data_IF_556131147433
#
_entry.id   IF_556131147433
#
_cell.length_a   1.000
_cell.length_b   1.000
_cell.length_c   1.000
_cell.angle_alpha   90.00
_cell.angle_beta   90.00
_cell.angle_gamma   90.00
#
_symmetry.space_group_name_H-M   'P 1'
#
loop_
_entity.id
_entity.type
_entity.pdbx_description
1 polymer ?
#
# COMPACT_ATOMS: atom_id res chain seq x y z
N UNK A 1 -2.05 4.44 0.39
CA UNK A 1 -1.11 3.96 -0.56
C UNK A 1 -1.76 3.52 -1.97
N UNK A 2 -3.32 3.13 -1.90
CA UNK A 2 -4.03 2.67 -2.73
C UNK A 2 -4.60 3.82 -3.63
N UNK A 3 -5.13 4.60 -3.40
CA UNK A 3 -5.45 5.75 -3.89
C UNK A 3 -4.28 6.48 -4.68
N UNK A 4 -3.44 6.38 -3.96
CA UNK A 4 -2.32 7.45 -4.64
C UNK A 4 -1.76 6.01 -5.89
N UNK A 5 -1.38 4.21 -6.09
CA UNK A 5 -1.40 3.65 -6.90
C UNK A 5 -2.44 3.53 -7.89
N UNK A 6 -3.46 3.74 -7.91
CA UNK A 6 -4.93 4.19 -8.89
C UNK A 6 -4.30 5.27 -9.72
N UNK A 7 -4.11 6.58 -8.77
CA UNK A 7 -3.84 8.00 -9.47
C UNK A 7 -2.26 8.00 -10.55
N UNK A 8 -1.48 7.33 -10.23
CA UNK A 8 -0.92 7.13 -10.63
C UNK A 8 -0.66 6.05 -11.79
N UNK A 9 -1.22 5.23 -12.32
CA UNK A 9 -1.83 3.69 -13.09
C UNK A 9 -2.70 4.90 -13.85
N UNK A 10 -3.99 5.32 -13.33
CA UNK A 10 -4.12 6.37 -14.46
C UNK A 10 -3.54 7.50 -15.31
N UNK A 11 -2.14 7.86 -14.55
CA UNK A 11 -1.44 8.67 -15.05
C UNK A 11 -0.60 8.58 -16.26
N UNK A 12 -0.82 7.06 -16.32
CA UNK A 12 -0.15 6.42 -17.07
C UNK A 12 1.28 5.57 -16.88
N UNK A 13 1.33 5.43 -15.42
CA UNK A 13 2.90 5.04 -14.82
C UNK A 13 2.36 3.43 -15.04
N UNK A 14 3.54 2.93 -15.01
CA UNK A 14 3.22 1.40 -14.79
C UNK A 14 3.71 1.30 -12.90
N UNK A 15 2.39 0.68 -12.17
CA UNK A 15 2.92 0.49 -10.95
C UNK A 15 2.71 -0.72 -10.04
N UNK A 16 3.47 -0.74 -9.31
CA UNK A 16 3.94 -1.91 -8.88
C UNK A 16 3.26 -1.47 -7.64
N UNK A 17 2.15 -2.74 -6.29
CA UNK A 17 1.70 -2.38 -5.40
C UNK A 17 2.33 -3.32 -4.58
N UNK A 18 3.22 -3.21 -3.55
CA UNK A 18 3.07 -3.79 -1.80
C UNK A 18 2.24 -3.60 -0.91
N UNK A 19 1.42 -4.32 -0.53
CA UNK A 19 0.60 -3.95 0.21
C UNK A 19 -0.11 -5.28 1.07
N UNK A 20 -0.72 -5.54 1.77
CA UNK A 20 -1.37 -6.61 2.68
C UNK A 20 -2.69 -6.84 2.67
N UNK A 21 -3.60 -7.54 2.47
CA UNK A 21 -5.34 -7.52 2.47
C UNK A 21 -5.47 -8.99 2.97
N UNK A 22 -6.88 -8.59 3.88
CA UNK A 22 -7.18 -10.00 4.43
C UNK A 22 -7.83 -11.36 3.24
N UNK A 23 -7.97 -12.27 3.65
CA UNK A 23 -8.83 -13.49 2.62
C UNK A 23 -10.33 -12.90 3.03
N UNK A 24 -10.80 -12.00 2.64
CA UNK A 24 -11.97 -11.34 3.13
C UNK A 24 -13.00 -10.58 1.65
N UNK A 25 -14.36 -10.12 1.75
CA UNK A 25 -14.93 -9.85 0.73
C UNK A 25 -13.97 -8.28 -0.23
N UNK A 26 -13.47 -7.40 1.39
CA UNK A 26 -13.04 -6.22 0.74
C UNK A 26 -11.40 -6.77 0.29
N UNK A 27 -10.78 -7.77 0.55
CA UNK A 27 -10.03 -8.48 0.33
C UNK A 27 -9.90 -8.73 -1.42
N UNK A 28 -11.28 -9.20 -1.84
CA UNK A 28 -11.24 -9.70 -3.07
C UNK A 28 -11.99 -8.74 -3.61
N UNK A 29 -12.60 -7.18 -3.19
CA UNK A 29 -12.93 -6.23 -4.04
C UNK A 29 -11.95 -5.54 -4.56
N UNK A 30 -10.59 -5.44 -3.84
CA UNK A 30 -9.45 -4.91 -3.94
C UNK A 30 -9.02 -5.00 -5.02
N UNK A 31 -8.88 -6.58 -4.60
CA UNK A 31 -7.68 -6.97 -5.84
C UNK A 31 -8.42 -6.78 -7.83
N UNK A 32 -9.48 -7.01 -7.35
CA UNK A 32 -10.79 -6.90 -8.99
C UNK A 32 -10.61 -5.24 -9.30
N UNK A 33 -10.15 -4.21 -8.45
CA UNK A 33 -9.72 -3.07 -8.57
C UNK A 33 -8.25 -2.98 -9.08
N UNK A 34 -7.10 -3.39 -8.12
CA UNK A 34 -6.47 -3.44 -8.97
C UNK A 34 -5.83 -4.21 -10.47
N UNK A 35 -6.60 -4.79 -10.57
CA UNK A 35 -6.46 -5.48 -11.76
C UNK A 35 -7.31 -4.59 -13.08
N UNK A 36 -8.58 -4.15 -12.54
CA UNK A 36 -9.08 -3.05 -13.39
C UNK A 36 -8.58 -2.09 -14.00
N UNK A 37 -7.24 -1.52 -12.90
CA UNK A 37 -7.15 -0.55 -12.93
C UNK A 37 -5.10 -0.63 -13.85
N UNK A 38 -5.06 -1.40 -13.81
CA UNK A 38 -3.31 -2.44 -14.30
C UNK A 38 -2.59 -2.38 -13.63
N UNK A 39 -2.29 -2.21 -11.86
CA UNK A 39 -2.07 -2.27 -11.34
C UNK A 39 -1.39 -3.72 -11.09
N UNK A 40 0.23 -3.89 -10.71
CA UNK A 40 0.83 -5.14 -10.95
C UNK A 40 0.43 -5.32 -9.28
N UNK A 41 -0.15 -6.61 -8.59
CA UNK A 41 -0.29 -6.69 -7.20
C UNK A 41 0.11 -7.92 -6.91
N UNK A 42 1.62 -8.41 -7.80
CA UNK A 42 2.72 -9.55 -7.41
C UNK A 42 3.10 -9.28 -5.72
N UNK A 43 3.34 -7.73 -5.17
CA UNK A 43 3.82 -7.56 -4.30
C UNK A 43 2.33 -7.75 -3.22
N UNK A 44 1.39 -7.94 -3.40
CA UNK A 44 0.06 -7.96 -2.44
C UNK A 44 -0.45 -9.15 -1.71
N UNK A 45 0.32 -9.41 -0.16
CA UNK A 45 0.52 -10.09 0.36
C UNK A 45 -1.25 -10.57 0.61
N UNK A 46 -1.66 -11.77 0.98
CA UNK A 46 -2.68 -12.64 1.36
C UNK A 46 -2.47 -12.79 2.89
N UNK A 47 -3.37 -12.34 3.80
CA UNK A 47 -3.63 -12.94 5.25
C UNK A 47 -4.85 -13.59 5.62
N UNK A 48 -4.59 -14.76 5.99
CA UNK A 48 -5.98 -15.60 6.23
C UNK A 48 -6.91 -15.44 7.56
N UNK A 49 -6.02 -14.86 8.39
CA UNK A 49 -6.21 -14.77 9.91
C UNK A 49 -6.06 -13.64 10.22
N UNK A 50 -6.66 -12.62 9.59
CA UNK A 50 -6.65 -10.90 9.58
C UNK A 50 -7.32 -10.11 8.74
N UNK A 51 -7.91 -9.41 8.72
CA UNK A 51 -9.31 -8.82 8.17
C UNK A 51 -7.98 -7.98 7.09
N UNK A 52 -9.07 -7.59 6.25
CA UNK A 52 -8.16 -6.11 5.29
C UNK A 52 -8.41 -4.60 6.51
N UNK A 53 -7.65 -3.69 5.93
CA UNK A 53 -7.97 -2.75 6.23
C UNK A 53 -8.92 -1.88 6.05
N UNK A 54 -9.41 -0.85 7.16
CA UNK A 54 -10.75 -0.24 6.84
C UNK A 54 -10.97 1.21 7.37
N UNK A 55 -11.44 1.89 6.80
CA UNK A 55 -11.77 3.54 6.87
C UNK A 55 -13.29 3.76 7.21
N UNK A 56 -13.87 4.18 8.17
CA UNK A 56 -14.92 4.41 7.96
C UNK A 56 -14.93 6.04 8.46
N UNK A 57 -15.94 6.31 7.39
CA UNK A 57 -15.37 8.07 7.09
C UNK A 57 -17.14 8.65 7.57
N UNK A 58 -17.63 9.10 8.68
CA UNK A 58 -18.58 10.07 8.56
C UNK A 58 -18.76 10.80 8.57
N UNK A 59 -19.13 11.31 7.89
CA UNK A 59 -19.67 13.31 7.42
C UNK A 59 -21.00 13.58 7.47
N UNK A 60 -20.75 14.71 8.32
CA UNK A 60 -22.38 15.84 8.99
C UNK A 60 -23.14 16.75 7.83
N UNK A 61 -23.96 16.90 8.29
CA UNK A 61 -24.83 17.85 7.74
C UNK A 61 -23.70 19.38 7.05
N UNK A 62 -22.93 19.85 7.87
CA UNK A 62 -22.09 20.36 7.69
C UNK A 62 -20.92 20.69 6.79
N UNK A 63 -20.59 19.16 6.09
CA UNK A 63 -19.12 18.84 5.81
C UNK A 63 -18.07 18.26 6.54
N UNK A 64 -18.08 18.49 7.94
CA UNK A 64 -17.08 17.92 8.60
C UNK A 64 -16.77 16.52 8.28
N UNK A 65 -15.85 16.30 8.41
CA UNK A 65 -15.88 14.74 8.77
C UNK A 65 -14.93 14.12 9.58
N UNK A 66 -15.13 13.01 10.12
CA UNK A 66 -15.20 11.76 11.16
C UNK A 66 -14.08 10.39 10.57
N UNK A 67 -13.16 10.32 11.06
CA UNK A 67 -12.24 9.14 10.25
C UNK A 67 -11.91 7.81 11.15
N UNK A 68 -12.51 7.28 11.25
CA UNK A 68 -11.98 5.82 12.33
C UNK A 68 -11.60 4.57 11.27
N UNK A 69 -9.83 4.78 11.39
CA UNK A 69 -8.78 3.68 10.64
C UNK A 69 -9.16 2.40 11.42
N UNK A 70 -9.15 1.23 11.15
CA UNK A 70 -9.04 0.12 11.23
C UNK A 70 -7.78 -0.46 10.72
N UNK A 71 -6.36 -0.64 10.82
CA UNK A 71 -5.46 -1.25 10.24
C UNK A 71 -5.33 -2.64 9.70
N UNK A 72 -6.25 -3.58 10.44
CA UNK A 72 -5.99 -4.83 9.54
C UNK A 72 -5.14 -4.85 9.18
N UNK A 73 -4.96 -5.96 8.27
CA UNK A 73 -3.65 -6.30 7.31
C UNK A 73 -2.55 -5.38 7.15
N UNK A 74 -2.95 -3.92 7.13
CA UNK A 74 -1.71 -3.21 6.79
C UNK A 74 -0.45 -3.09 8.34
N UNK A 75 -1.36 -3.28 9.46
CA UNK A 75 -0.71 -3.61 10.46
C UNK A 75 0.43 -4.96 10.17
N UNK A 76 0.21 -5.96 9.49
CA UNK A 76 1.46 -6.59 9.22
C UNK A 76 2.24 -6.36 8.14
N UNK A 77 2.08 -5.15 7.45
CA UNK A 77 3.91 -4.62 6.55
C UNK A 77 4.58 -4.19 7.27
N UNK A 78 5.18 -5.52 8.22
CA UNK A 78 6.92 -4.69 8.58
C UNK A 78 8.09 -4.78 7.84
N UNK A 79 9.16 -4.60 8.58
CA UNK A 79 10.63 -5.02 8.16
C UNK A 79 10.52 -6.40 6.98
N UNK A 80 10.25 -7.56 7.83
CA UNK A 80 10.02 -8.79 7.53
C UNK A 80 9.53 -9.11 6.01
N UNK A 81 8.31 -7.92 5.87
CA UNK A 81 6.94 -8.06 4.89
C UNK A 81 7.26 -7.14 3.72
N UNK A 82 8.80 -6.08 4.13
CA UNK A 82 8.87 -5.32 2.77
C UNK A 82 10.26 -5.96 2.75
N UNK A 83 11.27 -6.55 3.42
CA UNK A 83 12.28 -7.79 2.54
C UNK A 83 11.93 -8.42 1.74
N UNK A 84 10.89 -8.89 1.93
CA UNK A 84 9.94 -9.97 1.19
C UNK A 84 10.13 -10.08 -0.18
N UNK A 85 9.49 -8.76 -0.56
CA UNK A 85 9.46 -7.86 -1.73
C UNK A 85 10.31 -6.65 -2.26
N UNK A 86 11.47 -6.76 -1.97
CA UNK A 86 12.85 -6.43 -2.17
C UNK A 86 12.96 -6.17 -3.67
N UNK A 87 13.50 -7.80 -4.20
CA UNK A 87 13.13 -7.65 -5.71
C UNK A 87 12.30 -6.64 -6.23
N UNK A 88 10.94 -6.42 -6.22
CA UNK A 88 10.17 -5.25 -6.56
C UNK A 88 10.37 -3.81 -6.24
N UNK A 89 10.85 -3.42 -5.14
CA UNK A 89 10.98 -2.40 -4.72
C UNK A 89 12.55 -1.86 -5.32
N UNK A 90 13.61 -3.23 -5.56
CA UNK A 90 14.87 -2.76 -6.05
C UNK A 90 14.46 -2.21 -7.70
N UNK A 91 13.75 -2.91 -8.49
CA UNK A 91 13.08 -2.79 -9.77
C UNK A 91 12.58 -2.09 -10.15
N UNK A 92 11.92 -0.91 -9.44
CA UNK A 92 11.22 0.63 -9.47
C UNK A 92 12.28 1.82 -9.71
N UNK A 93 11.94 2.45 -10.72
CA UNK A 93 12.30 4.19 -10.84
C UNK A 93 12.08 4.93 -9.51
N UNK A 94 10.74 4.61 -9.03
CA UNK A 94 10.44 5.62 -8.08
C UNK A 94 9.45 4.40 -6.97
N UNK A 95 9.85 4.79 -5.53
CA UNK A 95 8.83 4.46 -4.22
C UNK A 95 8.31 5.49 -3.95
N UNK A 96 7.04 5.25 -3.58
CA UNK A 96 5.95 6.08 -3.03
C UNK A 96 5.95 5.28 -1.34
N UNK A 97 5.87 6.10 -0.47
CA UNK A 97 5.83 5.13 0.71
C UNK A 97 4.57 6.38 1.67
N UNK A 98 4.03 5.53 2.33
CA UNK A 98 3.15 5.50 3.28
C UNK A 98 3.28 5.64 4.54
N UNK A 99 2.73 6.61 5.62
CA UNK A 99 3.10 5.98 7.34
C UNK A 99 1.76 5.44 7.78
N UNK A 100 0.75 4.85 6.93
CA UNK A 100 -0.16 4.12 7.78
C UNK A 100 0.16 3.07 8.23
N UNK A 101 1.44 2.47 7.81
CA UNK A 101 1.81 1.14 8.50
C UNK A 101 3.11 1.23 9.04
N UNK A 102 3.22 -0.22 9.57
CA UNK A 102 4.43 -0.35 10.61
C UNK A 102 5.89 0.58 10.43
N UNK A 103 6.30 1.54 11.07
CA UNK A 103 7.22 2.63 10.50
C UNK A 103 8.51 1.34 10.10
N UNK A 104 8.89 0.81 10.80
CA UNK A 104 10.25 -0.47 10.96
C UNK A 104 9.90 -1.07 9.07
N UNK A 105 8.64 -1.18 8.53
CA UNK A 105 8.60 -1.70 7.34
C UNK A 105 8.88 -0.60 6.25
N UNK A 106 8.27 0.76 6.61
CA UNK A 106 8.36 1.80 5.97
C UNK A 106 9.74 1.83 6.18
N UNK A 107 10.54 1.81 6.90
CA UNK A 107 12.50 2.40 6.79
C UNK A 107 12.91 0.73 6.05
N UNK A 108 12.58 -0.08 6.04
CA UNK A 108 13.17 -1.00 5.44
C UNK A 108 12.80 -0.89 3.91
N UNK A 109 11.65 -0.72 3.67
CA UNK A 109 11.53 -0.30 2.12
C UNK A 109 12.66 0.57 1.41
N UNK A 110 12.87 2.08 2.55
CA UNK A 110 13.41 2.97 1.85
C UNK A 110 15.02 2.63 2.18
N UNK A 111 15.36 1.99 2.89
CA UNK A 111 17.15 1.07 3.02
C UNK A 111 16.93 0.48 1.64
N UNK A 112 15.72 -0.63 1.48
CA UNK A 112 16.18 -0.70 0.19
C UNK A 112 16.23 -0.57 -1.32
N UNK A 113 15.19 0.79 -1.56
CA UNK A 113 15.59 1.43 -2.91
C UNK A 113 16.33 2.45 -2.48
N UNK A 114 16.98 2.61 -1.32
CA UNK A 114 18.53 3.36 -1.40
C UNK A 114 19.77 2.65 -1.40
N UNK A 115 19.74 1.75 -1.40
CA UNK A 115 20.79 0.76 -1.88
C UNK A 115 21.23 0.31 -3.06
N UNK A 116 19.65 0.81 -3.81
CA UNK A 116 20.07 0.12 -5.34
C UNK A 116 20.06 1.40 -6.11
N UNK A 117 20.40 2.95 -5.67
CA UNK A 117 20.94 3.98 -6.51
C UNK A 117 20.02 4.53 -7.52
N UNK A 118 19.05 3.82 -7.67
CA UNK A 118 18.37 4.29 -9.00
C UNK A 118 17.23 4.19 -8.09
N UNK A 119 16.58 4.36 -7.19
CA UNK A 119 15.07 4.68 -7.23
C UNK A 119 15.21 5.74 -6.45
N UNK A 120 14.13 7.02 -6.80
CA UNK A 120 13.76 7.46 -6.23
C UNK A 120 12.80 7.13 -5.18
N UNK A 121 12.66 8.49 -3.80
CA UNK A 121 12.11 8.25 -3.03
C UNK A 121 10.85 8.90 -2.08
N UNK A 122 9.48 8.73 -2.64
CA UNK A 122 8.37 9.97 -1.71
C UNK A 122 8.16 9.16 -0.51
N UNK A 123 8.03 9.97 0.52
CA UNK A 123 7.35 10.16 1.52
C UNK A 123 5.67 10.66 1.90
N UNK A 124 4.95 10.34 1.32
CA UNK A 124 3.65 10.44 1.60
C UNK A 124 3.12 10.79 2.88
N UNK A 125 2.88 12.28 3.76
CA UNK A 125 1.98 11.96 4.85
C UNK A 125 0.71 11.85 4.99
N UNK A 126 0.28 11.76 5.98
CA UNK A 126 -1.42 11.66 6.10
C UNK A 126 -1.68 12.97 5.95
#
# INVERSE_FOLDING_TARGET
>A
GGNQAVAAARLGANVHLVAALGEDANGAMYQETLAREGIDAAGVQRRADVSSGVAVIEVDDSGENRIVVVPGANALLDAAAADAEKSIIASCGYLLLQLETPLDGVIEAARIAHSTHNVGIAVMGM
#
